data_IF_824820442354
#
_entry.id   IF_824820442354
#
_cell.length_a   1.000
_cell.length_b   1.000
_cell.length_c   1.000
_cell.angle_alpha   90.00
_cell.angle_beta   90.00
_cell.angle_gamma   90.00
#
_symmetry.space_group_name_H-M   'P 1'
#
loop_
_entity.id
_entity.type
_entity.pdbx_description
1 polymer ?
#
# COMPACT_ATOMS: atom_id res chain seq x y z
N UNK A 1 29.85 8.60 -85.88
CA UNK A 1 28.20 8.79 -85.90
C UNK A 1 27.61 9.40 -84.72
N UNK A 2 28.01 10.81 -85.04
CA UNK A 2 26.41 11.57 -84.76
C UNK A 2 25.77 11.61 -83.40
N UNK A 3 25.88 12.62 -82.90
CA UNK A 3 24.58 13.70 -82.21
C UNK A 3 24.18 13.18 -81.32
N UNK A 4 23.47 13.36 -80.71
CA UNK A 4 23.38 14.89 -80.07
C UNK A 4 23.21 14.86 -78.03
N UNK A 5 23.70 16.01 -77.28
CA UNK A 5 23.81 16.03 -75.95
C UNK A 5 23.00 16.75 -75.93
N UNK A 6 21.23 16.43 -75.55
CA UNK A 6 20.29 18.09 -75.67
C UNK A 6 20.35 17.98 -74.46
N UNK A 7 20.77 19.33 -74.27
CA UNK A 7 20.71 20.25 -72.97
C UNK A 7 19.13 20.03 -72.14
N UNK A 8 18.31 20.10 -72.87
CA UNK A 8 16.70 20.40 -72.20
C UNK A 8 16.36 19.32 -71.73
N UNK A 9 16.92 18.31 -71.56
CA UNK A 9 15.76 16.89 -70.78
C UNK A 9 16.52 16.95 -69.77
N UNK A 10 17.40 17.29 -69.21
CA UNK A 10 18.41 17.78 -67.96
C UNK A 10 17.78 18.86 -67.26
N UNK A 11 17.54 19.54 -68.00
CA UNK A 11 16.91 21.65 -67.47
C UNK A 11 15.04 20.93 -66.93
N UNK A 12 14.78 20.05 -68.27
CA UNK A 12 12.93 19.63 -67.49
C UNK A 12 13.24 18.59 -65.87
N UNK A 13 13.79 18.03 -66.29
CA UNK A 13 13.93 17.39 -64.82
C UNK A 13 14.74 17.88 -64.01
N UNK A 14 15.61 18.65 -63.82
CA UNK A 14 15.67 20.01 -62.45
C UNK A 14 14.24 20.47 -62.22
N UNK A 15 13.84 20.99 -63.09
CA UNK A 15 12.43 22.27 -63.31
C UNK A 15 11.19 21.46 -62.47
N UNK A 16 11.55 20.01 -62.57
CA UNK A 16 10.16 18.87 -61.99
C UNK A 16 11.13 18.75 -60.39
N UNK A 17 11.85 18.57 -60.38
CA UNK A 17 12.52 18.43 -58.53
C UNK A 17 12.10 19.73 -57.95
N UNK A 18 12.56 21.11 -58.38
CA UNK A 18 12.23 22.30 -57.92
C UNK A 18 10.69 22.65 -58.02
N UNK A 19 9.88 21.98 -58.98
CA UNK A 19 8.34 21.91 -58.45
C UNK A 19 7.97 21.02 -57.66
N UNK A 20 8.82 19.85 -56.71
CA UNK A 20 8.30 19.27 -55.93
C UNK A 20 8.91 19.75 -54.58
N UNK A 21 9.07 21.14 -54.30
CA UNK A 21 10.02 22.04 -53.33
C UNK A 21 9.03 22.87 -53.42
N UNK A 22 8.22 23.10 -53.39
CA UNK A 22 7.16 23.93 -53.25
C UNK A 22 5.46 23.74 -53.45
N UNK A 23 5.65 23.15 -51.85
CA UNK A 23 3.43 23.23 -51.23
C UNK A 23 4.22 23.63 -49.51
N UNK A 24 4.01 24.68 -49.13
CA UNK A 24 3.56 24.49 -48.38
C UNK A 24 4.71 24.87 -46.97
N UNK A 25 5.32 26.73 -47.20
CA UNK A 25 6.15 27.34 -45.92
C UNK A 25 4.61 27.79 -44.65
N UNK A 26 4.06 26.97 -44.58
CA UNK A 26 2.78 27.00 -43.38
C UNK A 26 3.55 26.56 -42.13
N UNK A 27 4.36 27.80 -41.52
CA UNK A 27 4.46 28.23 -39.56
C UNK A 27 4.08 26.77 -39.26
N UNK A 28 5.44 25.85 -38.92
CA UNK A 28 5.19 24.87 -37.57
C UNK A 28 5.07 26.05 -36.67
N UNK A 29 3.82 26.62 -36.02
CA UNK A 29 3.78 26.84 -34.66
C UNK A 29 3.59 25.70 -33.89
N UNK A 30 4.36 25.68 -32.97
CA UNK A 30 4.00 24.85 -31.82
C UNK A 30 2.60 24.39 -31.70
N UNK A 31 2.30 23.11 -31.99
CA UNK A 31 0.52 23.05 -31.88
C UNK A 31 0.44 22.74 -30.24
N UNK A 32 -0.18 23.71 -29.58
CA UNK A 32 -1.09 23.83 -28.73
C UNK A 32 -2.42 24.00 -30.00
N UNK A 33 -3.18 22.92 -29.71
CA UNK A 33 -4.31 23.10 -30.87
C UNK A 33 -5.03 24.01 -29.69
N UNK A 34 -5.23 24.92 -30.51
CA UNK A 34 -6.78 25.93 -29.90
C UNK A 34 -8.29 25.26 -30.55
N UNK A 35 -8.36 24.67 -29.16
CA UNK A 35 -9.96 24.45 -28.99
C UNK A 35 -10.44 24.72 -30.84
N UNK A 36 -11.57 24.29 -31.60
CA UNK A 36 -12.29 24.55 -32.18
C UNK A 36 -12.99 25.81 -31.55
N UNK A 37 -13.40 26.66 -32.19
CA UNK A 37 -14.28 27.62 -32.18
C UNK A 37 -15.34 27.40 -32.88
N UNK A 38 -16.70 26.62 -32.60
CA UNK A 38 -17.57 25.79 -32.81
C UNK A 38 -18.83 26.16 -31.67
N UNK A 39 -18.33 26.21 -30.49
CA UNK A 39 -19.34 26.86 -29.28
C UNK A 39 -19.27 25.02 -28.50
N UNK A 40 -18.69 24.94 -29.20
CA UNK A 40 -18.50 22.76 -28.86
C UNK A 40 -17.71 22.57 -27.57
N UNK A 41 -17.95 21.46 -26.88
CA UNK A 41 -17.71 21.21 -25.92
C UNK A 41 -16.18 20.06 -26.09
N UNK A 42 -15.02 20.40 -27.05
CA UNK A 42 -14.12 19.47 -27.30
C UNK A 42 -13.36 18.98 -26.24
N UNK A 43 -13.07 19.33 -25.24
CA UNK A 43 -12.34 19.07 -23.99
C UNK A 43 -10.76 19.47 -23.56
N UNK A 44 -9.97 19.80 -23.43
CA UNK A 44 -8.41 20.60 -23.46
C UNK A 44 -7.90 19.14 -24.27
N UNK A 45 -6.61 19.60 -25.03
CA UNK A 45 -5.85 18.56 -25.53
C UNK A 45 -5.92 17.56 -24.28
N UNK A 46 -5.53 16.20 -24.70
CA UNK A 46 -5.22 15.36 -23.47
C UNK A 46 -3.79 15.92 -23.01
N UNK A 47 -3.24 16.22 -22.03
CA UNK A 47 -1.82 16.43 -22.09
C UNK A 47 -1.09 14.93 -22.69
N UNK A 48 0.33 15.13 -22.55
CA UNK A 48 0.88 13.98 -22.65
C UNK A 48 0.50 12.71 -21.85
N UNK A 49 0.50 12.12 -23.35
CA UNK A 49 -0.52 10.78 -23.14
C UNK A 49 -0.28 9.65 -21.94
N UNK A 50 -1.43 10.11 -20.81
CA UNK A 50 -1.12 9.71 -19.82
C UNK A 50 -0.88 7.61 -19.44
N UNK A 51 0.00 7.11 -19.59
CA UNK A 51 -0.16 6.31 -19.44
C UNK A 51 0.12 5.17 -17.99
N UNK A 52 -0.96 4.35 -17.81
CA UNK A 52 -1.53 4.28 -16.10
C UNK A 52 -0.20 2.83 -15.73
N UNK A 53 0.80 2.83 -15.26
CA UNK A 53 1.36 2.17 -15.24
C UNK A 53 0.72 1.34 -14.19
N UNK A 54 1.01 -0.16 -14.77
CA UNK A 54 0.62 -1.14 -13.23
C UNK A 54 1.54 -0.87 -12.25
N UNK A 55 1.30 -0.88 -11.09
CA UNK A 55 1.72 -0.46 -9.74
C UNK A 55 2.32 -1.99 -9.34
N UNK A 56 3.70 -1.52 -8.96
CA UNK A 56 4.68 -3.24 -8.68
C UNK A 56 3.82 -4.16 -7.74
N UNK A 57 3.65 -5.24 -7.78
CA UNK A 57 3.24 -5.91 -7.11
C UNK A 57 2.01 -6.00 -6.64
N UNK A 58 1.05 -5.29 -7.03
CA UNK A 58 -0.20 -5.57 -7.33
C UNK A 58 -0.94 -6.07 -8.46
N UNK A 59 -2.34 -6.30 -8.06
CA UNK A 59 -3.19 -6.80 -9.16
C UNK A 59 -4.28 -5.96 -9.10
N UNK A 60 -4.62 -6.03 -10.14
CA UNK A 60 -6.50 -5.15 -10.66
C UNK A 60 -7.41 -6.05 -10.26
N UNK A 61 -7.84 -5.72 -9.27
CA UNK A 61 -9.64 -6.07 -9.09
C UNK A 61 -10.64 -5.49 -10.00
N UNK A 62 -11.18 -5.91 -10.39
CA UNK A 62 -12.23 -5.92 -11.38
C UNK A 62 -13.44 -5.15 -10.73
N UNK A 63 -14.44 -4.35 -11.23
CA UNK A 63 -15.25 -3.94 -10.65
C UNK A 63 -16.76 -4.83 -10.56
N UNK A 64 -17.47 -4.90 -9.32
CA UNK A 64 -18.61 -6.27 -10.00
C UNK A 64 -19.25 -6.29 -8.54
N UNK A 65 -20.33 -7.44 -8.14
CA UNK A 65 -21.10 -7.52 -7.37
C UNK A 65 -20.96 -8.68 -6.40
N UNK A 66 -20.66 -8.81 -4.93
CA UNK A 66 -20.81 -9.77 -4.41
C UNK A 66 -21.84 -9.85 -3.25
N UNK A 67 -22.03 -11.21 -2.93
CA UNK A 67 -22.87 -11.79 -1.71
C UNK A 67 -21.50 -11.21 0.07
N UNK A 68 -21.38 -10.11 0.40
CA UNK A 68 -20.50 -9.25 1.27
C UNK A 68 -21.12 -10.48 2.63
N UNK A 69 -20.48 -10.89 3.85
CA UNK A 69 -20.93 -11.24 5.05
C UNK A 69 -20.48 -13.34 4.97
N UNK A 70 -21.32 -14.10 6.11
CA UNK A 70 -20.69 -15.21 6.17
C UNK A 70 -21.41 -16.27 5.03
N UNK A 71 -20.80 -17.08 4.85
CA UNK A 71 -21.17 -17.57 3.28
C UNK A 71 -22.25 -19.03 3.85
N UNK A 72 -21.86 -19.84 4.84
CA UNK A 72 -22.89 -20.61 5.47
C UNK A 72 -22.90 -20.91 7.18
N UNK A 73 -22.00 -20.99 7.68
CA UNK A 73 -21.27 -21.28 8.56
C UNK A 73 -21.35 -20.18 9.69
N UNK A 74 -22.27 -19.81 10.73
CA UNK A 74 -22.18 -18.87 11.91
C UNK A 74 -22.05 -20.21 13.78
N UNK A 75 -20.89 -20.57 13.74
CA UNK A 75 -20.48 -21.07 14.71
C UNK A 75 -20.98 -20.43 16.42
N UNK A 76 -20.95 -19.23 15.63
CA UNK A 76 -21.20 -18.15 17.26
C UNK A 76 -22.79 -18.02 17.39
N UNK A 77 -24.09 -18.86 16.30
CA UNK A 77 -25.05 -18.22 16.16
C UNK A 77 -25.31 -16.82 16.62
N UNK A 78 -24.49 -15.79 16.27
CA UNK A 78 -24.20 -14.35 16.59
C UNK A 78 -25.71 -13.09 15.89
N UNK A 79 -25.74 -14.14 14.96
CA UNK A 79 -26.26 -13.63 13.73
C UNK A 79 -26.04 -11.52 13.63
N UNK A 80 -25.22 -11.47 13.96
CA UNK A 80 -24.23 -10.25 13.49
C UNK A 80 -24.04 -9.51 12.22
N UNK A 81 -23.72 -10.65 11.53
CA UNK A 81 -23.26 -10.24 9.80
C UNK A 81 -24.39 -11.04 9.12
N UNK A 82 -25.45 -10.04 8.43
CA UNK A 82 -25.92 -10.40 7.56
C UNK A 82 -25.57 -10.77 5.78
N UNK A 83 -25.79 -11.78 5.47
CA UNK A 83 -25.25 -11.84 3.83
C UNK A 83 -26.58 -10.54 2.89
N UNK A 84 -25.10 -10.03 2.61
CA UNK A 84 -25.96 -8.89 1.44
C UNK A 84 -25.08 -8.45 0.34
N UNK A 85 -25.97 -8.33 -0.59
CA UNK A 85 -25.34 -7.83 -2.52
C UNK A 85 -25.06 -6.52 -2.15
N UNK A 86 -22.84 -6.35 -2.32
CA UNK A 86 -22.50 -5.26 -2.29
C UNK A 86 -22.25 -4.76 -3.45
N UNK A 87 -21.71 -3.82 -4.70
CA UNK A 87 -21.33 -3.38 -5.30
C UNK A 87 -20.06 -2.76 -5.04
N UNK A 88 -19.09 -3.21 -6.11
CA UNK A 88 -17.25 -2.43 -5.50
C UNK A 88 -16.82 -2.19 -6.64
N UNK A 89 -16.15 -1.12 -6.93
CA UNK A 89 -15.70 -0.53 -7.96
C UNK A 89 -14.30 -1.01 -8.29
N UNK A 90 -13.48 -1.16 -9.16
CA UNK A 90 -12.69 -1.27 -9.62
C UNK A 90 -11.00 -0.65 -9.13
N UNK A 91 -10.01 -1.34 -8.51
CA UNK A 91 -8.97 -1.10 -7.74
C UNK A 91 -7.93 -2.02 -7.67
N UNK A 92 -6.90 -1.67 -7.05
CA UNK A 92 -5.57 -2.64 -7.76
C UNK A 92 -5.56 -2.91 -5.89
N UNK A 93 -4.94 -3.75 -5.85
CA UNK A 93 -4.43 -4.16 -4.36
C UNK A 93 -3.18 -5.13 -4.69
N UNK A 94 -2.23 -4.60 -3.39
CA UNK A 94 -1.05 -5.67 -3.51
C UNK A 94 -1.18 -7.13 -3.60
N UNK A 95 -0.52 -7.69 -4.27
CA UNK A 95 -0.67 -9.36 -4.55
C UNK A 95 -0.32 -9.93 -3.18
N UNK A 96 0.57 -9.12 -2.16
CA UNK A 96 1.00 -10.05 -0.79
C UNK A 96 0.76 -9.03 0.09
N UNK A 97 0.99 -9.44 1.46
CA UNK A 97 1.09 -8.98 2.14
C UNK A 97 2.38 -7.66 2.10
N UNK A 98 1.86 -6.69 3.16
CA UNK A 98 3.43 -6.15 3.13
C UNK A 98 4.72 -6.54 3.56
N UNK A 99 5.98 -6.76 2.85
CA UNK A 99 6.89 -7.41 3.30
C UNK A 99 7.86 -6.74 4.47
N UNK A 100 8.54 -7.41 5.07
CA UNK A 100 9.99 -6.68 6.06
C UNK A 100 10.57 -5.65 5.15
N UNK A 101 11.43 -6.69 3.70
CA UNK A 101 11.90 -5.41 2.49
C UNK A 101 11.48 -4.04 2.55
N UNK A 102 9.87 -4.45 2.11
CA UNK A 102 8.81 -3.28 1.97
C UNK A 102 8.60 -2.35 2.64
N UNK A 103 8.43 -2.99 4.14
CA UNK A 103 8.51 -2.14 5.38
C UNK A 103 9.93 -1.58 5.77
N UNK A 104 10.66 -2.47 5.55
CA UNK A 104 11.90 -1.54 6.06
C UNK A 104 12.68 -0.07 5.02
N UNK A 105 12.25 -0.43 3.67
CA UNK A 105 12.45 0.94 2.87
C UNK A 105 11.62 2.08 3.46
N UNK A 106 10.58 1.94 4.11
CA UNK A 106 9.91 2.62 4.84
C UNK A 106 10.91 3.33 6.07
N UNK A 107 11.12 2.30 6.72
CA UNK A 107 12.13 2.31 7.92
C UNK A 107 13.35 3.21 7.85
N UNK A 108 13.71 2.71 6.95
CA UNK A 108 14.94 3.68 6.43
C UNK A 108 15.11 5.00 5.57
N UNK A 109 13.69 4.97 5.03
CA UNK A 109 13.62 6.51 4.47
C UNK A 109 13.44 7.59 5.70
N UNK A 110 12.56 6.98 6.74
CA UNK A 110 12.48 7.85 7.39
C UNK A 110 13.60 8.04 8.58
N UNK A 111 14.88 7.09 8.70
CA UNK A 111 15.42 6.92 9.66
C UNK A 111 16.64 8.08 8.90
N UNK A 112 16.64 7.96 7.73
CA UNK A 112 17.81 8.47 6.52
C UNK A 112 17.32 10.46 6.55
N UNK A 113 15.65 10.25 6.74
CA UNK A 113 14.79 11.60 6.67
C UNK A 113 15.70 12.47 8.24
N UNK A 114 15.60 11.46 9.43
CA UNK A 114 15.68 12.31 10.37
C UNK A 114 17.27 12.54 10.56
N UNK A 115 17.99 11.57 10.38
CA UNK A 115 19.39 11.42 10.41
C UNK A 115 20.10 12.76 9.75
N UNK A 116 19.54 13.31 8.41
CA UNK A 116 19.83 14.41 7.77
C UNK A 116 19.37 15.86 8.15
N UNK A 117 18.77 15.80 9.05
CA UNK A 117 18.14 16.64 9.68
C UNK A 117 18.89 16.74 10.71
N UNK A 118 19.88 15.89 11.72
CA UNK A 118 20.43 15.93 12.83
C UNK A 118 21.83 16.62 12.69
N UNK A 119 22.63 15.69 11.27
CA UNK A 119 23.28 16.12 10.42
C UNK A 119 23.76 17.34 9.55
N UNK A 120 22.70 18.34 9.64
CA UNK A 120 22.38 19.44 8.74
C UNK A 120 22.65 18.88 7.23
N UNK A 121 22.15 17.81 7.06
CA UNK A 121 22.31 17.38 5.49
C UNK A 121 20.76 18.00 4.88
N UNK A 122 20.55 19.32 5.21
CA UNK A 122 19.63 19.77 4.52
C UNK A 122 19.94 21.12 2.93
N UNK A 123 18.78 21.68 2.63
CA UNK A 123 18.34 22.30 1.54
C UNK A 123 17.65 23.49 1.52
N UNK A 124 17.86 24.38 1.28
CA UNK A 124 16.67 25.20 1.01
C UNK A 124 16.29 25.52 -0.41
N UNK A 125 14.58 25.25 -0.06
CA UNK A 125 13.99 25.33 -1.43
C UNK A 125 13.84 26.53 -1.74
N UNK A 126 13.46 27.05 -3.14
CA UNK A 126 12.90 28.29 -3.23
C UNK A 126 11.83 29.18 -2.48
N UNK A 127 10.90 28.21 -2.41
CA UNK A 127 9.91 28.57 -0.89
C UNK A 127 10.49 29.19 0.33
N UNK A 128 12.07 29.16 0.46
CA UNK A 128 12.64 28.73 2.10
C UNK A 128 12.75 27.80 2.65
N UNK A 129 11.59 26.89 2.53
CA UNK A 129 11.57 25.72 3.02
C UNK A 129 12.43 24.80 3.17
N UNK A 130 13.33 23.82 4.06
CA UNK A 130 14.75 22.70 4.04
C UNK A 130 13.79 21.70 3.73
N UNK A 131 14.62 21.38 2.89
CA UNK A 131 14.56 19.53 2.35
C UNK A 131 15.39 19.06 2.87
N UNK A 132 15.77 17.79 3.20
CA UNK A 132 16.70 16.86 2.90
C UNK A 132 17.07 16.55 1.96
N UNK A 133 19.00 16.57 1.75
CA UNK A 133 19.57 16.58 0.83
C UNK A 133 20.08 14.94 0.67
N UNK A 134 18.71 14.48 -0.17
CA UNK A 134 19.36 13.01 -0.24
C UNK A 134 20.50 12.73 -0.76
N UNK A 135 20.83 13.29 -1.77
CA UNK A 135 22.32 12.84 -2.42
C UNK A 135 23.86 12.72 -1.14
N UNK A 136 23.55 13.77 -0.69
CA UNK A 136 24.42 13.57 0.69
C UNK A 136 24.39 12.09 1.68
N UNK A 137 23.25 12.09 1.57
CA UNK A 137 22.01 10.83 2.15
C UNK A 137 22.64 9.50 1.69
N UNK A 138 22.38 9.29 0.10
CA UNK A 138 22.76 8.39 -0.37
C UNK A 138 24.17 8.51 -0.54
N UNK A 139 25.38 9.04 -0.13
CA UNK A 139 26.67 8.98 -0.19
C UNK A 139 27.47 8.25 1.31
N UNK A 140 26.12 8.95 2.22
CA UNK A 140 26.56 8.28 3.53
C UNK A 140 26.52 6.44 3.53
N UNK A 141 28.03 6.06 4.45
CA UNK A 141 28.12 4.98 4.75
C UNK A 141 27.33 4.97 6.48
N UNK A 142 26.58 4.28 6.42
CA UNK A 142 25.89 3.41 8.17
C UNK A 142 26.87 3.32 8.93
N UNK A 143 27.67 2.64 7.91
CA UNK A 143 28.89 1.51 8.98
C UNK A 143 30.15 2.67 9.26
N UNK A 144 30.46 3.16 8.98
CA UNK A 144 31.71 4.22 8.84
C UNK A 144 31.46 4.51 10.47
N UNK A 145 32.78 4.29 11.17
CA UNK A 145 32.76 4.60 12.84
C UNK A 145 32.49 6.41 12.69
N UNK A 146 33.04 7.01 11.51
CA UNK A 146 32.79 8.97 11.69
C UNK A 146 31.37 9.02 11.61
N UNK A 147 30.42 8.28 11.12
CA UNK A 147 29.37 8.24 11.15
C UNK A 147 28.40 8.26 12.25
N UNK A 148 28.81 6.97 12.91
CA UNK A 148 28.38 6.63 13.79
C UNK A 148 28.83 7.75 15.44
N UNK A 149 29.56 7.96 15.12
CA UNK A 149 30.19 9.41 16.03
C UNK A 149 29.91 10.26 15.60
N UNK A 150 29.08 11.17 14.92
CA UNK A 150 28.39 11.95 14.41
C UNK A 150 27.02 12.02 14.73
N UNK A 151 26.14 10.78 14.85
CA UNK A 151 24.96 10.50 14.65
C UNK A 151 25.35 9.95 16.98
N UNK A 152 25.92 9.81 17.22
CA UNK A 152 26.17 9.46 18.60
C UNK A 152 25.82 10.74 19.33
N UNK A 153 26.45 11.79 18.93
CA UNK A 153 26.37 13.43 19.30
C UNK A 153 25.17 14.26 19.53
N UNK A 154 23.95 13.23 18.70
CA UNK A 154 22.80 13.47 18.46
C UNK A 154 22.03 12.35 19.54
N UNK A 155 20.88 12.91 19.56
CA UNK A 155 19.30 11.90 20.37
C UNK A 155 19.14 10.81 19.30
N UNK A 156 19.67 10.54 18.23
CA UNK A 156 19.30 9.20 17.53
C UNK A 156 19.78 8.15 17.96
N UNK A 157 21.04 8.33 18.46
CA UNK A 157 21.42 6.67 19.36
C UNK A 157 21.38 6.66 20.08
N UNK A 158 20.92 5.65 20.72
CA UNK A 158 20.50 5.17 22.03
C UNK A 158 22.03 5.44 23.12
N UNK A 159 21.00 6.13 24.38
CA UNK A 159 22.25 6.52 25.40
C UNK A 159 22.82 5.23 25.68
N UNK A 160 24.07 5.61 26.45
CA UNK A 160 25.36 4.80 27.04
C UNK A 160 24.53 3.62 28.14
N UNK A 161 23.48 3.57 28.61
CA UNK A 161 23.21 3.04 29.64
C UNK A 161 21.67 2.31 29.05
N UNK A 162 21.43 2.46 28.20
CA UNK A 162 20.68 1.49 27.26
C UNK A 162 20.92 0.56 26.07
N UNK A 163 22.72 0.79 26.07
CA UNK A 163 23.63 -0.41 25.01
C UNK A 163 23.94 -1.68 25.46
N UNK A 164 23.31 -2.92 25.13
CA UNK A 164 23.86 -3.98 25.63
C UNK A 164 25.05 -4.16 24.85
N UNK A 165 26.32 -4.41 25.68
CA UNK A 165 27.63 -4.72 25.22
C UNK A 165 27.99 -3.11 24.69
N UNK A 166 27.83 -1.91 24.80
CA UNK A 166 27.81 -0.77 24.60
C UNK A 166 27.80 -0.46 23.36
N UNK A 167 27.60 -1.02 21.99
CA UNK A 167 27.26 -1.53 21.09
C UNK A 167 25.84 -0.07 20.59
N UNK A 168 26.99 0.94 19.75
CA UNK A 168 25.77 2.34 19.20
C UNK A 168 25.00 1.69 18.12
N UNK A 169 23.45 2.19 18.70
CA UNK A 169 23.06 1.55 17.60
C UNK A 169 21.56 2.38 18.08
N UNK A 170 20.54 2.76 16.81
CA UNK A 170 19.71 3.70 16.41
C UNK A 170 18.48 3.47 17.68
N UNK A 171 18.16 4.45 17.95
CA UNK A 171 17.20 4.06 19.20
C UNK A 171 15.62 4.17 18.44
N UNK A 172 14.94 3.15 18.09
CA UNK A 172 13.66 3.01 17.25
C UNK A 172 12.30 4.14 17.88
N UNK A 173 12.63 4.30 18.81
CA UNK A 173 11.68 5.25 19.08
C UNK A 173 11.66 6.63 18.57
N UNK A 174 13.09 7.09 18.01
CA UNK A 174 13.25 8.33 17.32
C UNK A 174 13.05 8.41 15.78
N UNK A 175 12.64 6.96 15.14
CA UNK A 175 12.62 7.42 13.71
C UNK A 175 10.96 7.41 13.86
N UNK A 176 10.62 8.41 13.88
CA UNK A 176 9.52 9.51 13.65
C UNK A 176 9.33 9.97 12.16
N UNK A 177 7.87 8.90 11.60
CA UNK A 177 7.00 9.86 10.52
C UNK A 177 6.52 10.84 10.72
N UNK A 178 6.63 12.31 10.30
CA UNK A 178 5.63 13.19 9.59
C UNK A 178 4.14 13.29 8.94
N UNK A 179 3.05 12.72 9.20
CA UNK A 179 2.04 12.62 8.56
C UNK A 179 1.34 13.95 8.38
N UNK A 180 1.01 14.27 7.23
CA UNK A 180 0.22 15.50 7.02
C UNK A 180 -0.72 15.21 5.29
N UNK A 181 -2.08 14.70 6.33
CA UNK A 181 -3.33 14.56 5.29
C UNK A 181 -4.03 14.99 5.32
N UNK A 182 -5.07 15.31 4.06
CA UNK A 182 -6.48 15.90 3.94
C UNK A 182 -7.92 14.96 4.12
N UNK A 183 -8.64 15.77 5.68
CA UNK A 183 -9.74 15.29 6.01
C UNK A 183 -11.08 15.64 5.15
N UNK A 184 -11.28 14.88 3.93
CA UNK A 184 -11.99 15.07 3.02
C UNK A 184 -13.62 14.91 3.15
N UNK A 185 -13.42 13.86 4.57
CA UNK A 185 -14.72 14.11 5.31
C UNK A 185 -15.24 14.70 5.76
N UNK A 186 -14.26 15.60 6.87
CA UNK A 186 -14.40 16.62 7.65
C UNK A 186 -14.83 17.84 6.67
N UNK A 187 -14.04 17.88 5.58
CA UNK A 187 -13.79 19.57 4.65
C UNK A 187 -15.19 19.36 3.21
N UNK A 188 -15.74 17.83 3.32
CA UNK A 188 -17.33 17.71 2.72
C UNK A 188 -18.59 18.00 3.83
N UNK A 189 -18.15 18.29 5.01
CA UNK A 189 -19.58 18.72 5.59
C UNK A 189 -20.14 19.97 5.21
N UNK A 190 -21.49 20.13 5.09
CA UNK A 190 -22.05 21.53 5.01
C UNK A 190 -21.70 22.53 5.69
N UNK A 191 -21.90 22.39 6.57
CA UNK A 191 -21.16 23.32 7.76
C UNK A 191 -20.19 23.83 7.71
N UNK A 192 -18.93 23.10 6.63
CA UNK A 192 -17.65 23.45 6.81
C UNK A 192 -17.39 23.93 5.53
N UNK A 193 -18.90 24.80 4.62
CA UNK A 193 -18.25 25.35 3.07
C UNK A 193 -17.48 26.29 3.55
N UNK A 194 -16.68 27.09 2.75
CA UNK A 194 -16.23 28.18 2.77
C UNK A 194 -14.78 28.14 3.51
N UNK A 195 -14.79 27.33 5.09
CA UNK A 195 -13.88 27.40 5.99
C UNK A 195 -12.24 27.04 5.01
N UNK A 196 -11.21 27.95 5.12
CA UNK A 196 -10.05 27.36 5.11
C UNK A 196 -9.32 25.91 4.94
N UNK A 197 -8.87 25.22 3.37
CA UNK A 197 -8.06 24.22 3.05
C UNK A 197 -7.32 23.87 4.88
N UNK A 198 -6.56 24.62 5.21
CA UNK A 198 -5.35 24.53 6.34
C UNK A 198 -6.30 23.89 7.54
N UNK A 199 -7.66 23.84 8.12
CA UNK A 199 -8.47 23.71 9.10
C UNK A 199 -8.92 21.99 8.84
N UNK A 200 -8.44 21.30 7.72
CA UNK A 200 -8.98 19.75 7.46
C UNK A 200 -7.56 19.07 7.06
N UNK A 201 -6.30 20.19 7.44
CA UNK A 201 -5.24 19.20 7.19
C UNK A 201 -5.01 18.82 8.50
N UNK A 202 -4.75 17.43 8.96
CA UNK A 202 -4.39 16.52 10.05
C UNK A 202 -3.19 15.96 9.95
N UNK A 203 -2.05 16.43 10.89
CA UNK A 203 -0.64 16.33 10.87
C UNK A 203 -0.28 15.47 12.62
N UNK A 204 0.44 14.25 12.22
CA UNK A 204 0.54 13.06 13.57
C UNK A 204 1.73 12.98 13.39
N UNK A 205 2.14 12.16 14.48
CA UNK A 205 4.10 12.05 14.66
C UNK A 205 3.68 10.41 15.05
N UNK A 206 4.05 9.30 14.48
CA UNK A 206 4.28 8.33 14.18
C UNK A 206 5.14 7.63 14.64
N UNK A 207 5.69 6.90 15.65
CA UNK A 207 6.99 5.62 15.59
C UNK A 207 6.44 4.82 14.64
N UNK A 208 7.49 4.50 13.65
CA UNK A 208 7.15 3.82 12.79
C UNK A 208 7.84 2.13 12.83
N UNK A 209 9.12 2.27 13.50
CA UNK A 209 9.71 1.13 13.54
C UNK A 209 8.58 -0.30 14.34
N UNK A 210 8.85 -1.29 13.81
CA UNK A 210 8.10 -2.05 14.48
C UNK A 210 8.35 -2.94 15.97
N UNK A 211 6.84 -2.92 16.46
CA UNK A 211 6.99 -3.24 18.04
C UNK A 211 8.08 -5.13 17.85
N UNK A 212 8.99 -5.24 18.05
CA UNK A 212 10.09 -6.65 18.04
C UNK A 212 9.32 -7.44 19.24
N UNK A 213 8.59 -7.13 20.48
CA UNK A 213 8.89 -7.73 21.31
C UNK A 213 7.33 -8.21 21.64
N UNK A 214 6.78 -8.37 20.22
CA UNK A 214 5.26 -8.76 20.14
C UNK A 214 5.63 -10.29 20.61
N UNK A 215 6.99 -10.86 19.54
CA UNK A 215 6.50 -12.46 19.54
C UNK A 215 6.82 -12.85 21.18
N UNK A 216 7.39 -12.13 22.17
CA UNK A 216 7.41 -12.77 23.45
C UNK A 216 6.06 -12.50 24.36
N UNK A 217 5.54 -11.12 23.85
CA UNK A 217 4.06 -10.50 24.62
C UNK A 217 3.14 -11.14 24.25
N UNK A 218 2.92 -12.04 22.97
CA UNK A 218 1.78 -12.61 22.38
C UNK A 218 1.54 -14.19 22.98
N UNK A 219 2.75 -14.85 23.41
CA UNK A 219 3.05 -15.84 23.92
C UNK A 219 3.78 -15.84 24.90
N UNK A 220 2.95 -16.20 26.29
CA UNK A 220 3.41 -16.63 27.74
C UNK A 220 3.82 -17.82 27.55
N UNK A 221 4.86 -18.31 28.28
CA UNK A 221 6.00 -19.54 28.07
C UNK A 221 6.72 -20.12 27.20
N UNK A 222 6.20 -19.56 26.12
CA UNK A 222 7.11 -19.47 24.65
C UNK A 222 8.75 -19.49 24.60
N UNK A 223 9.39 -20.34 23.76
CA UNK A 223 10.75 -19.74 23.10
C UNK A 223 10.73 -19.51 21.92
N UNK A 224 10.25 -17.59 21.66
CA UNK A 224 9.89 -17.18 20.97
C UNK A 224 11.42 -15.87 20.50
N UNK A 225 12.36 -16.15 21.50
CA UNK A 225 13.40 -14.91 21.41
C UNK A 225 14.35 -14.63 20.13
N UNK A 226 14.57 -15.80 19.02
CA UNK A 226 14.63 -15.88 17.82
C UNK A 226 14.37 -14.72 17.26
N UNK A 227 12.87 -14.80 17.08
CA UNK A 227 12.29 -14.28 16.45
C UNK A 227 11.99 -12.60 16.63
N UNK A 228 12.10 -12.23 18.24
CA UNK A 228 12.13 -10.92 18.63
C UNK A 228 13.32 -10.17 18.25
N UNK A 229 14.39 -11.58 18.24
CA UNK A 229 16.26 -10.79 17.63
C UNK A 229 16.11 -10.53 16.01
N UNK A 230 15.48 -11.27 15.37
CA UNK A 230 15.79 -11.77 13.93
C UNK A 230 14.50 -11.48 13.28
N UNK A 231 13.83 -11.64 13.55
CA UNK A 231 12.59 -11.37 12.36
C UNK A 231 12.05 -10.08 11.25
N UNK A 232 12.22 -9.45 12.01
CA UNK A 232 12.48 -7.97 11.41
C UNK A 232 13.70 -7.38 11.10
N UNK A 233 14.70 -7.61 11.52
CA UNK A 233 16.21 -6.96 11.14
C UNK A 233 17.25 -8.30 10.10
N UNK A 234 16.89 -9.25 10.24
CA UNK A 234 17.50 -10.36 9.40
C UNK A 234 17.19 -10.33 7.75
N UNK A 235 18.28 -10.10 6.84
CA UNK A 235 17.62 -10.29 5.62
C UNK A 235 16.91 -11.53 4.83
N UNK A 236 17.00 -13.01 5.87
CA UNK A 236 16.18 -14.25 5.76
C UNK A 236 14.83 -13.82 5.50
N UNK A 237 14.12 -12.95 6.45
CA UNK A 237 12.77 -12.56 6.60
C UNK A 237 12.83 -11.90 5.69
N UNK A 238 13.22 -10.63 4.82
CA UNK A 238 13.04 -10.12 3.85
C UNK A 238 11.55 -10.18 3.08
N UNK A 239 11.44 -11.01 2.50
CA UNK A 239 9.68 -11.89 1.46
C UNK A 239 9.08 -12.39 3.02
N UNK A 240 9.07 -12.20 4.11
CA UNK A 240 8.14 -12.52 4.99
C UNK A 240 7.36 -11.07 5.08
N UNK A 241 5.98 -11.06 5.99
CA UNK A 241 5.07 -10.21 5.94
C UNK A 241 5.42 -9.43 7.53
N UNK A 242 5.12 -8.10 7.10
CA UNK A 242 5.75 -7.36 8.33
C UNK A 242 4.44 -7.19 9.53
N UNK A 243 4.85 -7.41 10.85
CA UNK A 243 4.09 -7.90 12.12
C UNK A 243 4.84 -7.51 12.78
N UNK A 244 3.93 -7.13 14.54
CA UNK A 244 4.66 -5.62 15.00
C UNK A 244 3.94 -5.05 14.60
N UNK A 245 3.43 -4.68 13.82
CA UNK A 245 2.56 -3.30 13.48
C UNK A 245 1.05 -2.70 13.81
N UNK A 246 1.14 -1.77 14.39
CA UNK A 246 -0.02 -1.46 14.71
C UNK A 246 -1.37 -0.96 13.54
N UNK A 247 -2.56 -0.17 13.69
CA UNK A 247 -3.05 0.11 12.39
C UNK A 247 -2.36 1.65 12.49
N UNK A 248 -2.01 2.18 12.89
CA UNK A 248 -1.42 3.75 12.84
C UNK A 248 -0.47 3.78 11.92
N UNK A 249 0.54 2.62 12.17
CA UNK A 249 1.91 2.46 11.86
C UNK A 249 1.65 1.64 10.18
N UNK A 250 0.31 0.94 10.00
CA UNK A 250 0.03 0.86 8.97
C UNK A 250 -0.15 1.77 8.08
N UNK A 251 -0.91 2.39 8.09
CA UNK A 251 -1.92 3.75 7.76
C UNK A 251 -0.90 4.84 7.53
N UNK A 252 0.19 5.31 7.90
CA UNK A 252 1.51 5.99 7.99
C UNK A 252 1.94 5.05 7.22
N UNK A 253 2.43 3.82 6.55
CA UNK A 253 3.06 3.50 5.63
C UNK A 253 2.54 3.75 4.23
N UNK A 254 1.17 3.39 4.17
CA UNK A 254 0.18 3.99 2.90
C UNK A 254 0.44 5.47 2.61
N UNK A 255 0.21 6.04 3.88
CA UNK A 255 0.80 7.96 3.58
C UNK A 255 1.90 8.09 2.91
N UNK A 256 2.85 7.38 3.10
CA UNK A 256 4.30 7.61 2.83
C UNK A 256 4.26 7.19 1.56
N UNK A 257 4.06 5.99 1.01
CA UNK A 257 3.58 5.40 -0.40
C UNK A 257 3.37 6.15 -0.99
N UNK A 258 2.18 6.86 -1.18
CA UNK A 258 1.07 7.89 -1.52
C UNK A 258 2.44 8.89 -1.76
N UNK A 259 2.90 9.67 -0.73
CA UNK A 259 3.95 10.52 -0.83
C UNK A 259 5.41 10.29 -1.81
N UNK A 260 5.85 9.35 -1.50
CA UNK A 260 7.10 8.62 -1.89
C UNK A 260 6.82 8.74 -3.76
N UNK A 261 5.68 7.93 -4.03
CA UNK A 261 5.26 7.76 -5.99
C UNK A 261 5.04 9.15 -6.09
N UNK A 262 4.13 10.18 -5.27
CA UNK A 262 3.78 11.24 -6.20
C UNK A 262 4.84 12.35 -6.11
N UNK A 263 5.45 12.53 -5.10
CA UNK A 263 6.84 13.31 -5.06
C UNK A 263 8.12 12.87 -6.17
N UNK A 264 7.79 11.48 -6.52
CA UNK A 264 8.86 11.48 -7.75
C UNK A 264 8.04 11.71 -9.18
N UNK A 265 6.76 11.46 -9.37
CA UNK A 265 5.63 11.98 -10.56
C UNK A 265 5.84 13.52 -10.72
N UNK A 266 5.83 14.10 -9.62
CA UNK A 266 5.95 15.81 -9.68
C UNK A 266 7.50 16.13 -9.80
N UNK A 267 8.52 15.47 -9.46
CA UNK A 267 9.81 15.27 -10.05
C UNK A 267 10.12 14.82 -11.29
N UNK A 268 8.96 14.49 -11.92
CA UNK A 268 9.30 14.21 -13.62
C UNK A 268 7.90 15.02 -13.96
N UNK A 269 6.96 16.13 -13.78
CA UNK A 269 6.19 16.74 -14.52
C UNK A 269 5.24 15.93 -15.03
N UNK A 270 5.21 14.80 -14.57
CA UNK A 270 3.68 13.59 -14.37
C UNK A 270 3.22 14.33 -13.52
N UNK A 271 1.88 13.78 -13.93
CA UNK A 271 0.59 13.76 -12.98
C UNK A 271 0.45 12.68 -12.19
N UNK A 272 0.13 13.32 -10.97
CA UNK A 272 -0.14 12.74 -9.21
C UNK A 272 -1.08 11.42 -9.33
N UNK A 273 -0.71 10.31 -8.94
CA UNK A 273 -1.84 9.63 -8.58
C UNK A 273 -2.57 9.42 -7.33
N UNK A 274 -3.76 8.49 -7.39
CA UNK A 274 -4.45 8.52 -6.26
C UNK A 274 -3.40 8.36 -5.14
N UNK A 275 -4.15 7.50 -4.20
CA UNK A 275 -3.58 7.61 -2.43
C UNK A 275 -3.73 6.02 -2.17
N UNK A 276 -2.82 5.77 -2.33
CA UNK A 276 -2.55 4.37 -1.51
C UNK A 276 -2.98 4.38 0.48
N UNK A 277 -3.93 3.19 0.28
CA UNK A 277 -4.44 3.11 1.54
C UNK A 277 -4.87 1.63 2.24
N UNK A 278 -5.03 1.45 3.80
CA UNK A 278 -5.71 0.28 3.94
C UNK A 278 -7.00 -0.51 3.11
N UNK A 279 -7.14 -1.34 2.85
CA UNK A 279 -8.43 -2.14 1.88
C UNK A 279 -9.72 -1.62 3.12
N UNK A 280 -11.15 -1.21 2.60
CA UNK A 280 -11.92 -1.33 3.18
C UNK A 280 -12.34 -3.18 3.57
N UNK A 281 -13.09 -3.29 4.60
CA UNK A 281 -13.47 -4.58 4.78
C UNK A 281 -14.15 -5.19 3.67
N UNK A 282 -15.02 -3.99 2.97
CA UNK A 282 -15.70 -5.02 2.03
C UNK A 282 -14.69 -5.51 0.53
N UNK A 283 -13.89 -4.24 0.59
CA UNK A 283 -12.97 -4.51 -0.53
C UNK A 283 -11.94 -5.73 -0.56
N UNK A 284 -11.75 -5.79 0.90
CA UNK A 284 -11.04 -7.27 1.24
C UNK A 284 -11.94 -8.08 1.21
N UNK A 285 -12.93 -8.73 1.62
CA UNK A 285 -13.51 -9.66 1.08
C UNK A 285 -13.86 -9.74 -0.42
N UNK A 286 -13.91 -8.95 -0.98
CA UNK A 286 -14.37 -9.00 -2.51
C UNK A 286 -12.96 -9.54 -3.16
N UNK A 287 -11.90 -8.71 -2.68
CA UNK A 287 -11.04 -8.94 -3.06
C UNK A 287 -10.67 -11.31 -2.45
N UNK A 288 -10.81 -11.18 -1.44
CA UNK A 288 -10.33 -12.70 -1.27
C UNK A 288 -11.11 -13.79 -1.49
N UNK A 289 -12.63 -13.45 -2.16
CA UNK A 289 -13.22 -14.01 -2.59
C UNK A 289 -12.84 -14.50 -4.00
N UNK A 290 -11.82 -13.67 -4.53
CA UNK A 290 -11.21 -14.23 -6.21
C UNK A 290 -12.58 -14.07 -7.30
N UNK A 291 -13.52 -13.26 -7.31
CA UNK A 291 -14.55 -13.27 -8.10
C UNK A 291 -15.71 -14.01 -7.91
N UNK A 292 -15.21 -15.09 -6.81
CA UNK A 292 -16.71 -16.10 -6.56
C UNK A 292 -17.80 -15.50 -5.62
N UNK A 293 -18.85 -15.72 -5.94
CA UNK A 293 -20.19 -15.94 -4.81
C UNK A 293 -20.11 -16.52 -3.55
N UNK A 294 -20.48 -16.46 -2.13
CA UNK A 294 -20.69 -17.20 -1.41
C UNK A 294 -19.19 -18.54 -1.00
N UNK A 295 -18.27 -18.04 -1.22
CA UNK A 295 -16.74 -19.28 -1.32
C UNK A 295 -16.45 -18.80 0.44
N UNK A 296 -16.41 -20.15 1.00
CA UNK A 296 -15.94 -19.90 2.54
C UNK A 296 -14.80 -19.92 2.83
N UNK A 297 -13.70 -20.21 1.63
CA UNK A 297 -12.02 -19.79 1.55
C UNK A 297 -12.00 -19.51 -0.05
N UNK A 298 -10.78 -18.32 -0.06
CA UNK A 298 -10.17 -18.06 -1.29
C UNK A 298 -10.06 -18.75 -2.24
N UNK A 299 -9.59 -19.97 -2.54
CA UNK A 299 -9.36 -21.16 -3.11
C UNK A 299 -10.70 -22.03 -3.40
N UNK A 300 -12.06 -21.25 -3.18
CA UNK A 300 -13.38 -21.46 -3.86
C UNK A 300 -14.51 -22.83 -3.17
N UNK A 301 -13.68 -24.02 -2.29
CA UNK A 301 -13.80 -24.97 -1.63
C UNK A 301 -14.16 -24.52 -0.14
N UNK A 302 -15.43 -26.10 0.34
CA UNK A 302 -14.95 -25.49 1.49
C UNK A 302 -14.13 -26.50 2.30
N UNK A 303 -13.38 -27.24 2.00
CA UNK A 303 -12.22 -27.25 2.97
C UNK A 303 -11.14 -26.80 2.99
N UNK A 304 -10.32 -27.19 4.16
CA UNK A 304 -8.83 -26.41 4.69
C UNK A 304 -7.75 -27.20 3.24
N UNK A 305 -8.14 -28.43 3.32
CA UNK A 305 -7.32 -29.26 2.20
C UNK A 305 -8.05 -29.40 0.73
N UNK A 306 -6.36 -29.94 -0.12
CA UNK A 306 -6.90 -30.38 -1.45
C UNK A 306 -7.08 -31.97 -1.84
N UNK A 307 -7.29 -32.08 -2.66
CA UNK A 307 -7.74 -33.58 -2.53
C UNK A 307 -6.67 -34.92 -2.47
N UNK A 308 -5.25 -33.80 -2.18
CA UNK A 308 -4.09 -34.86 -1.73
C UNK A 308 -3.78 -34.44 -0.68
N UNK A 309 -4.63 -34.09 0.30
CA UNK A 309 -4.67 -34.26 1.49
C UNK A 309 -3.40 -32.74 2.16
N UNK A 310 -3.16 -31.83 1.57
CA UNK A 310 -2.30 -31.15 1.82
C UNK A 310 -3.40 -29.49 1.99
N UNK A 311 -3.02 -28.59 3.00
CA UNK A 311 -3.14 -27.64 3.66
C UNK A 311 -3.15 -26.49 2.31
N UNK A 312 -3.88 -25.73 2.59
CA UNK A 312 -3.94 -24.44 1.17
C UNK A 312 -3.37 -22.97 1.77
N UNK A 313 -3.03 -22.93 3.17
CA UNK A 313 -2.78 -21.66 3.63
C UNK A 313 -2.27 -21.75 5.43
N UNK A 314 -1.35 -20.74 5.79
CA UNK A 314 -0.88 -21.28 6.76
C UNK A 314 -1.28 -20.81 8.08
N UNK A 315 -1.69 -21.73 9.07
CA UNK A 315 -2.61 -21.61 10.24
C UNK A 315 -2.59 -22.86 11.61
N UNK A 316 -3.27 -22.67 12.13
CA UNK A 316 -2.83 -23.84 13.29
C UNK A 316 -3.75 -24.89 13.10
N UNK A 317 -3.52 -25.69 12.17
CA UNK A 317 -4.58 -27.01 12.36
C UNK A 317 -5.06 -27.67 13.36
N UNK A 318 -4.22 -27.91 14.48
CA UNK A 318 -4.85 -28.77 15.55
C UNK A 318 -4.18 -28.27 16.95
N UNK A 319 -4.52 -28.44 18.05
CA UNK A 319 -3.97 -28.12 19.34
C UNK A 319 -2.73 -28.60 19.37
N UNK A 320 -1.74 -27.82 19.43
CA UNK A 320 -0.77 -27.89 19.68
C UNK A 320 0.25 -28.69 18.32
N UNK A 321 -0.34 -28.56 17.00
CA UNK A 321 -0.06 -28.79 15.88
C UNK A 321 0.05 -27.78 14.94
N UNK A 322 1.05 -26.43 15.35
CA UNK A 322 1.09 -25.46 13.92
C UNK A 322 2.16 -25.54 12.86
N UNK A 323 3.32 -26.38 12.45
CA UNK A 323 3.99 -27.27 11.16
C UNK A 323 3.30 -27.54 9.97
N UNK A 324 2.04 -27.99 10.50
CA UNK A 324 1.85 -29.34 9.29
C UNK A 324 1.15 -28.89 7.93
N UNK A 325 1.02 -27.54 8.11
CA UNK A 325 1.07 -26.26 6.36
C UNK A 325 2.19 -26.24 5.89
N UNK A 326 3.12 -26.57 6.97
CA UNK A 326 4.74 -26.33 6.54
C UNK A 326 5.30 -24.96 6.97
N UNK A 327 4.87 -24.12 7.73
CA UNK A 327 4.75 -23.22 8.65
C UNK A 327 4.70 -23.23 10.14
N UNK A 328 5.96 -22.93 10.93
CA UNK A 328 5.69 -22.77 12.45
C UNK A 328 5.26 -21.40 12.58
N UNK A 329 5.28 -20.42 12.25
CA UNK A 329 4.98 -18.99 12.25
C UNK A 329 4.49 -18.23 11.05
N UNK A 330 4.67 -17.15 10.51
CA UNK A 330 4.70 -16.39 9.45
C UNK A 330 5.22 -17.56 8.24
N UNK A 331 4.92 -17.56 6.89
CA UNK A 331 6.11 -18.16 5.90
C UNK A 331 6.22 -17.17 4.79
N UNK A 332 6.92 -17.09 4.00
CA UNK A 332 7.17 -16.01 2.90
C UNK A 332 5.57 -15.42 2.19
N UNK A 333 5.48 -13.96 1.95
CA UNK A 333 3.67 -13.63 1.61
C UNK A 333 3.82 -14.20 0.16
N UNK A 334 4.13 -15.04 -0.52
CA UNK A 334 4.08 -15.80 -1.33
C UNK A 334 4.04 -17.31 -1.67
N UNK A 335 3.97 -18.06 -0.05
CA UNK A 335 4.23 -19.04 -0.22
C UNK A 335 2.68 -20.21 -0.71
N UNK A 336 1.78 -19.62 -0.42
CA UNK A 336 0.39 -20.13 -1.16
C UNK A 336 0.45 -20.14 -1.88
N UNK A 337 -0.86 -20.80 -3.00
CA UNK A 337 -1.28 -20.62 -4.68
C UNK A 337 -2.02 -19.01 -4.46
N UNK A 338 -1.88 -18.12 -5.20
CA UNK A 338 -2.69 -17.01 -5.04
C UNK A 338 -4.18 -17.45 -5.83
N UNK A 339 -5.49 -17.08 -5.70
CA UNK A 339 -6.66 -16.85 -5.71
C UNK A 339 -6.58 -16.44 -7.61
N UNK A 340 -7.95 -16.38 -7.67
CA UNK A 340 -7.84 -15.91 -8.78
C UNK A 340 -7.91 -14.87 -9.40
N UNK A 341 -7.89 -13.44 -8.71
CA UNK A 341 -7.37 -12.17 -8.96
C UNK A 341 -5.97 -12.46 -8.59
N UNK A 342 -5.16 -12.84 -8.29
CA UNK A 342 -3.50 -13.09 -8.07
C UNK A 342 -3.10 -12.37 -6.59
N UNK A 343 -4.45 -12.92 -5.64
CA UNK A 343 -4.22 -12.51 -4.03
C UNK A 343 -3.02 -13.94 -3.51
N UNK A 344 -2.06 -13.73 -2.68
CA UNK A 344 -1.81 -14.82 -1.98
C UNK A 344 -2.08 -14.44 -0.74
N UNK A 345 -1.64 -15.69 -0.03
CA UNK A 345 -2.38 -15.69 1.57
C UNK A 345 -3.34 -14.84 2.28
N UNK A 346 -4.53 -14.57 1.13
CA UNK A 346 -5.73 -13.93 1.45
C UNK A 346 -6.24 -14.60 2.98
N UNK A 347 -5.83 -15.84 3.33
CA UNK A 347 -6.51 -16.44 4.53
C UNK A 347 -5.32 -17.15 5.02
N UNK A 348 -4.99 -17.01 6.34
CA UNK A 348 -3.76 -17.56 7.15
C UNK A 348 -2.46 -16.50 6.63
N UNK A 349 -1.94 -16.98 7.36
CA UNK A 349 -0.23 -16.13 7.17
C UNK A 349 -0.61 -15.19 8.28
N UNK A 350 -0.58 -13.95 7.97
CA UNK A 350 -1.08 -12.91 9.04
C UNK A 350 -2.44 -12.10 8.72
N UNK A 351 -3.27 -12.17 10.06
CA UNK A 351 -4.22 -11.33 9.69
C UNK A 351 -4.14 -9.82 9.41
N UNK A 352 -4.96 -9.31 8.55
CA UNK A 352 -4.69 -7.95 7.66
C UNK A 352 -5.54 -6.90 8.59
N UNK A 353 -5.19 -5.53 8.75
CA UNK A 353 -5.34 -4.46 8.75
C UNK A 353 -6.32 -4.24 7.47
N UNK A 354 -7.98 -3.76 8.01
CA UNK A 354 -8.56 -2.71 6.82
C UNK A 354 -8.86 -1.45 7.73
N UNK A 355 -9.60 -0.31 6.73
CA UNK A 355 -9.44 0.62 6.93
C UNK A 355 -11.18 0.87 7.64
N UNK A 356 -12.01 0.05 8.13
CA UNK A 356 -13.11 -0.46 8.48
C UNK A 356 -12.64 -0.33 10.15
N UNK A 357 -14.26 0.16 10.90
CA UNK A 357 -14.27 0.34 12.16
C UNK A 357 -15.14 -0.83 12.75
N UNK A 358 -14.57 -1.66 13.77
CA UNK A 358 -15.36 -2.49 14.21
C UNK A 358 -16.43 -2.39 15.04
N UNK A 359 -17.76 -2.51 14.97
CA UNK A 359 -18.97 -2.89 15.91
C UNK A 359 -19.69 -3.68 15.01
N UNK A 360 -20.83 -3.87 16.58
CA UNK A 360 -21.79 -5.59 16.09
C UNK A 360 -22.58 -5.23 14.99
N UNK A 361 -22.88 -4.02 15.10
CA UNK A 361 -24.64 -3.65 14.32
C UNK A 361 -23.52 -3.04 12.95
N UNK A 362 -22.40 -3.20 12.17
CA UNK A 362 -21.69 -2.56 11.48
C UNK A 362 -22.50 -3.01 9.80
N UNK A 363 -22.83 -4.33 9.79
CA UNK A 363 -23.08 -4.33 8.46
C UNK A 363 -24.62 -3.89 8.27
N UNK A 364 -25.15 -3.75 9.41
CA UNK A 364 -26.44 -2.70 9.33
C UNK A 364 -26.84 -1.24 8.45
N UNK A 365 -25.60 -0.32 8.54
CA UNK A 365 -26.03 0.68 8.09
C UNK A 365 -25.07 0.69 7.24
N UNK A 366 -24.18 -0.05 6.17
CA UNK A 366 -23.66 -0.12 5.22
C UNK A 366 -24.63 0.24 3.68
N UNK A 367 -23.85 1.45 3.17
CA UNK A 367 -24.67 1.28 1.86
C UNK A 367 -23.87 0.25 1.13
N UNK A 368 -24.92 -0.01 -0.19
CA UNK A 368 -24.93 -1.21 -1.21
C UNK A 368 -23.64 -1.21 -2.37
N UNK A 369 -23.38 0.17 -2.76
CA UNK A 369 -22.63 0.73 -3.45
C UNK A 369 -20.98 1.15 -2.46
N UNK A 370 -19.35 0.74 -2.80
CA UNK A 370 -18.75 0.65 -2.05
C UNK A 370 -18.71 1.38 -0.61
N UNK A 371 -19.34 0.01 0.10
CA UNK A 371 -19.27 0.56 1.43
C UNK A 371 -17.98 0.37 2.34
N UNK A 372 -18.07 1.82 3.08
CA UNK A 372 -17.23 2.51 3.61
C UNK A 372 -17.51 2.91 4.95
N UNK A 373 -17.34 2.00 6.25
CA UNK A 373 -17.46 2.71 7.47
C UNK A 373 -15.97 2.68 8.51
N UNK A 374 -15.90 4.19 8.58
CA UNK A 374 -14.67 4.92 8.93
C UNK A 374 -15.24 5.49 10.29
N UNK A 375 -14.20 5.58 11.23
CA UNK A 375 -14.23 6.23 12.58
C UNK A 375 -12.30 6.37 13.11
N UNK A 376 -11.83 7.28 12.62
CA UNK A 376 -10.41 7.15 13.21
C UNK A 376 -10.84 7.74 14.80
N UNK A 377 -10.91 7.01 15.47
CA UNK A 377 -10.76 7.48 16.77
C UNK A 377 -9.31 8.24 17.39
N UNK A 378 -9.47 9.07 17.99
CA UNK A 378 -8.36 9.92 18.36
C UNK A 378 -8.02 8.99 19.64
N UNK A 379 -6.89 9.20 20.68
CA UNK A 379 -6.11 8.89 21.70
C UNK A 379 -6.90 8.87 23.30
N UNK A 380 -7.29 10.13 22.97
CA UNK A 380 -8.02 10.46 24.52
C UNK A 380 -9.77 9.25 23.96
N UNK A 381 -9.53 8.84 22.98
CA UNK A 381 -11.32 8.30 22.71
C UNK A 381 -11.29 6.74 23.72
N UNK A 382 -12.86 6.68 24.10
CA UNK A 382 -13.13 5.41 24.50
C UNK A 382 -12.57 4.21 23.71
N UNK A 383 -11.86 3.13 24.75
CA UNK A 383 -11.38 1.58 23.96
C UNK A 383 -12.22 1.06 22.72
N UNK A 384 -13.80 0.93 23.13
CA UNK A 384 -14.02 0.81 22.34
C UNK A 384 -14.44 1.22 20.74
N UNK A 385 -14.15 2.46 20.97
CA UNK A 385 -14.07 3.43 19.45
C UNK A 385 -12.98 3.58 18.42
N UNK A 386 -11.96 2.56 19.57
CA UNK A 386 -10.35 2.05 18.81
C UNK A 386 -10.61 1.12 18.01
N UNK A 387 -11.78 0.31 17.98
CA UNK A 387 -11.43 -1.35 17.19
C UNK A 387 -11.70 -1.03 15.81
N UNK A 388 -10.63 -1.51 15.35
CA UNK A 388 -10.41 -1.72 13.88
C UNK A 388 -10.44 -2.81 13.38
N UNK A 389 -11.09 -3.79 12.32
CA UNK A 389 -11.26 -4.85 11.72
C UNK A 389 -10.09 -5.50 11.43
N UNK A 390 -10.10 -6.60 11.67
CA UNK A 390 -9.03 -7.47 10.74
C UNK A 390 -9.63 -8.93 10.67
N UNK A 391 -8.89 -9.12 8.93
CA UNK A 391 -9.51 -10.33 8.25
C UNK A 391 -8.23 -11.16 8.21
N UNK A 392 -8.89 -12.87 7.46
CA UNK A 392 -7.91 -13.46 6.59
C UNK A 392 -7.58 -14.74 7.76
N UNK A 393 -7.44 -14.26 9.21
CA UNK A 393 -6.90 -15.25 10.10
C UNK A 393 -5.14 -15.10 9.97
N UNK A 394 -4.68 -16.00 10.64
CA UNK A 394 -3.44 -15.64 11.19
C UNK A 394 -2.67 -17.41 11.23
N UNK A 395 -1.47 -17.48 11.16
CA UNK A 395 -0.74 -18.70 11.14
C UNK A 395 -0.83 -19.21 12.92
N UNK A 396 -1.27 -18.14 13.42
CA UNK A 396 -1.78 -19.11 15.08
C UNK A 396 -3.22 -19.38 15.21
N UNK A 397 -4.15 -19.29 14.50
CA UNK A 397 -5.63 -18.99 14.11
C UNK A 397 -6.37 -20.55 13.42
N UNK A 398 -7.33 -20.74 14.34
CA UNK A 398 -8.19 -21.94 13.36
C UNK A 398 -8.69 -21.59 12.17
N UNK A 399 -9.00 -22.81 11.95
CA UNK A 399 -9.51 -22.60 10.54
C UNK A 399 -11.08 -21.88 10.52
N UNK A 400 -12.05 -21.66 11.53
CA UNK A 400 -12.79 -20.53 10.95
C UNK A 400 -12.10 -19.22 11.10
N UNK A 401 -11.06 -18.83 11.58
CA UNK A 401 -10.73 -17.54 10.98
C UNK A 401 -10.29 -17.02 9.63
N UNK A 402 -9.66 -18.31 9.03
CA UNK A 402 -9.41 -17.87 7.44
C UNK A 402 -10.68 -18.34 7.00
N UNK A 403 -11.95 -18.10 6.58
CA UNK A 403 -12.82 -17.96 6.13
C UNK A 403 -13.21 -16.74 5.94
N UNK A 404 -13.14 -16.06 4.09
CA UNK A 404 -13.46 -14.91 3.51
C UNK A 404 -14.32 -14.16 4.38
N UNK A 405 -15.87 -14.97 4.98
CA UNK A 405 -16.47 -13.85 5.63
C UNK A 405 -15.98 -13.54 6.96
N UNK A 406 -15.08 -14.08 7.54
CA UNK A 406 -14.87 -14.44 9.17
C UNK A 406 -14.45 -12.58 9.33
N UNK A 407 -15.03 -11.81 10.12
CA UNK A 407 -13.82 -11.04 10.30
C UNK A 407 -13.85 -11.09 11.63
N UNK A 408 -12.43 -10.27 12.89
CA UNK A 408 -12.53 -9.53 13.89
C UNK A 408 -11.79 -8.45 14.10
N UNK A 409 -11.76 -8.06 15.54
CA UNK A 409 -10.82 -6.97 15.65
C UNK A 409 -9.61 -6.82 16.57
N UNK A 410 -8.87 -5.84 16.35
CA UNK A 410 -7.72 -5.08 17.22
C UNK A 410 -7.77 -3.84 17.74
N UNK A 411 -7.29 -3.46 18.63
CA UNK A 411 -7.64 -2.07 18.86
C UNK A 411 -6.17 -1.49 18.23
N UNK A 412 -6.60 -0.04 17.59
CA UNK A 412 -5.62 0.68 16.69
C UNK A 412 -4.45 0.85 16.94
N UNK A 413 -4.19 0.52 18.28
CA UNK A 413 -2.93 1.03 19.18
C UNK A 413 -2.03 0.12 19.45
N UNK A 414 -2.85 -1.10 18.98
CA UNK A 414 -2.50 -2.60 19.51
C UNK A 414 -1.52 -3.34 18.03
N UNK A 415 0.23 -3.47 18.76
CA UNK A 415 1.07 -4.27 17.88
C UNK A 415 1.00 -5.92 18.24
N UNK A 416 0.67 -6.50 17.03
CA UNK A 416 0.72 -8.37 17.75
C UNK A 416 1.55 -8.39 16.44
N UNK A 417 2.49 -9.91 17.07
CA UNK A 417 3.05 -11.16 16.16
C UNK A 417 2.81 -11.57 14.84
N UNK A 418 0.95 -11.17 14.89
CA UNK A 418 -0.07 -13.08 13.81
C UNK A 418 -0.86 -11.20 13.09
N UNK A 419 -0.17 -10.28 13.02
CA UNK A 419 -1.40 -9.30 12.57
C UNK A 419 -0.38 -8.38 11.44
N UNK A 420 -0.47 -7.95 10.12
CA UNK A 420 0.34 -7.49 9.31
C UNK A 420 -0.83 -6.58 8.71
N UNK A 421 -0.50 -6.27 7.30
CA UNK A 421 -1.76 -5.29 6.28
C UNK A 421 -0.96 -5.89 4.49
N UNK A 422 -1.99 -5.23 3.79
CA UNK A 422 -1.60 -4.68 2.32
C UNK A 422 -2.72 -3.61 2.26
N UNK A 423 -1.45 -2.51 0.99
CA UNK A 423 -2.39 -1.60 0.23
C UNK A 423 -3.21 -1.87 -0.67
N UNK A 424 -3.65 -0.77 -0.54
CA UNK A 424 -4.88 -0.47 -2.03
C UNK A 424 -4.98 0.77 -2.50
N UNK A 425 -4.78 1.02 -4.23
CA UNK A 425 -5.24 2.28 -4.72
C UNK A 425 -6.15 2.14 -5.56
N UNK A 426 -7.09 3.59 -5.55
CA UNK A 426 -8.03 3.58 -6.57
C UNK A 426 -7.72 4.35 -7.86
N UNK A 427 -7.24 3.08 -8.85
CA UNK A 427 -6.57 3.56 -9.90
C UNK A 427 -7.90 2.92 -10.78
N UNK A 428 -7.73 3.64 -12.26
CA UNK A 428 -8.70 3.27 -13.21
C UNK A 428 -8.53 1.55 -14.01
N UNK A 429 -8.88 1.09 -14.54
CA UNK A 429 -7.96 -0.27 -15.06
C UNK A 429 -7.35 0.30 -16.55
N UNK A 430 -6.24 -0.60 -16.10
CA UNK A 430 -5.53 -0.29 -17.20
C UNK A 430 -6.29 -0.50 -19.10
N UNK A 431 -6.27 0.06 -19.47
CA UNK A 431 -6.92 0.06 -21.13
C UNK A 431 -6.55 -1.30 -22.06
N UNK A 432 -7.35 -2.50 -21.58
CA UNK A 432 -6.99 -3.34 -22.16
C UNK A 432 -7.14 -2.93 -23.79
N UNK A 433 -6.00 -3.11 -24.94
CA UNK A 433 -6.39 -3.12 -26.01
C UNK A 433 -7.10 -4.99 -26.43
N UNK A 434 -8.01 -4.17 -26.55
CA UNK A 434 -8.83 -5.34 -27.31
C UNK A 434 -8.87 -6.14 -28.55
N UNK A 435 -8.11 -6.92 -28.47
CA UNK A 435 -7.43 -7.58 -29.49
C UNK A 435 -8.40 -8.06 -30.89
#
# INVERSE_FOLDING_TARGET
>A
MKKLKNPYYSLIALVCIIMLSSCGSGNKGKGGSSLPNDGQVHGIAPGNRYSMPKPPGMVYIPQGTFHMGPSDEDPAYAFSARNRSVSISGFWMDATEITNNEYRQFVFWVRDSVAARKLGYVKAGPDGIEYVDRVKMKALKWNDPKVIEALAGTDLILPPDDRIFGKKEIDPSKIVYHSEVFDLKEAAARANAGQPRSKFIVRKDVAIYPDTLVWIRDFAYSYNEPMTKRYFSHPAFGNYPVVGVNWKQAVAFSEWRTHYLNSWLDGKNRVQESDFRLPTEAQWEYAARGGRSQSMFPWGNYYLRNKKGCLMANFKPGRGNYPEDGGFYTVRADAYWPNDFGLYCMSGNVAEWTSSIYYEGRTNFMHDMNPDVRWNAKDDDLPLMKRKIIRGGSWKDVGYYLQCGTSTYEYQDSAKSYIGFRDVIDLPAAPQRRR
#
